data_IF_071383264711
#
_entry.id   IF_071383264711
#
_cell.length_a   1.000
_cell.length_b   1.000
_cell.length_c   1.000
_cell.angle_alpha   90.00
_cell.angle_beta   90.00
_cell.angle_gamma   90.00
#
_symmetry.space_group_name_H-M   'P 1'
#
loop_
_entity.id
_entity.type
_entity.pdbx_description
1 polymer ?
#
# COMPACT_ATOMS: atom_id res chain seq x y z
N UNK A 1 -10.62 21.70 -26.64
CA UNK A 1 -9.67 21.10 -26.01
C UNK A 1 -9.83 19.88 -25.36
N UNK A 2 -9.37 18.54 -25.68
CA UNK A 2 -10.05 17.26 -24.70
C UNK A 2 -8.54 16.74 -24.73
N UNK A 3 -8.05 16.53 -23.37
CA UNK A 3 -6.69 15.91 -22.63
C UNK A 3 -7.48 14.81 -21.86
N UNK A 4 -7.43 13.40 -22.93
CA UNK A 4 -7.09 12.30 -21.98
C UNK A 4 -6.26 11.84 -21.64
N UNK A 5 -6.42 11.44 -20.00
CA UNK A 5 -5.31 10.84 -19.19
C UNK A 5 -5.53 9.50 -19.13
N UNK A 6 -4.66 9.14 -19.80
CA UNK A 6 -5.13 7.08 -19.89
C UNK A 6 -5.11 6.70 -18.56
N UNK A 7 -6.43 6.29 -18.01
CA UNK A 7 -6.77 5.44 -16.92
C UNK A 7 -6.63 4.44 -17.13
N UNK A 8 -5.39 3.87 -17.03
CA UNK A 8 -5.29 1.88 -17.20
C UNK A 8 -5.74 1.46 -15.78
N UNK A 9 -6.51 0.72 -16.45
CA UNK A 9 -7.29 -0.13 -15.15
C UNK A 9 -6.34 -0.87 -14.55
N UNK A 10 -6.12 -1.07 -13.45
CA UNK A 10 -4.90 -2.12 -12.37
C UNK A 10 -6.03 -3.12 -11.40
N UNK A 11 -5.62 -4.22 -11.88
CA UNK A 11 -6.39 -5.54 -10.96
C UNK A 11 -5.89 -5.38 -9.86
N UNK A 12 -6.44 -5.06 -8.83
CA UNK A 12 -5.95 -5.51 -7.42
C UNK A 12 -6.40 -6.60 -6.52
N UNK A 13 -5.86 -7.48 -6.07
CA UNK A 13 -6.67 -8.45 -4.94
C UNK A 13 -7.07 -7.61 -3.82
N UNK A 14 -8.13 -8.58 -3.42
CA UNK A 14 -8.55 -7.81 -2.35
C UNK A 14 -7.97 -7.69 -0.84
N UNK A 15 -6.62 -7.93 -0.68
CA UNK A 15 -6.54 -7.76 0.18
C UNK A 15 -5.41 -6.51 -0.53
N UNK A 16 -4.84 -6.44 -1.66
CA UNK A 16 -3.98 -5.24 -2.07
C UNK A 16 -4.89 -3.89 -1.94
N UNK A 17 -5.86 -3.93 -2.74
CA UNK A 17 -7.33 -2.95 -2.15
C UNK A 17 -6.83 -2.55 -1.11
N UNK A 18 -7.29 -3.61 0.09
CA UNK A 18 -7.78 -2.81 1.34
C UNK A 18 -6.44 -2.97 2.11
N UNK A 19 -5.02 -3.13 1.72
CA UNK A 19 -4.14 -2.34 1.99
C UNK A 19 -4.10 -0.84 1.65
N UNK A 20 -4.66 -0.96 0.39
CA UNK A 20 -4.17 0.55 -0.23
C UNK A 20 -5.57 1.82 0.27
N UNK A 21 -6.52 0.96 0.47
CA UNK A 21 -8.12 1.57 1.15
C UNK A 21 -7.21 2.40 2.74
N UNK A 22 -6.63 1.19 3.08
CA UNK A 22 -6.25 1.67 4.58
C UNK A 22 -5.05 3.01 4.54
N UNK A 23 -4.02 2.92 4.08
CA UNK A 23 -3.37 3.99 3.45
C UNK A 23 -3.70 4.85 3.42
N UNK A 24 -4.79 5.00 1.91
CA UNK A 24 -5.37 6.13 1.90
C UNK A 24 -6.25 6.99 2.87
N UNK A 25 -7.19 6.53 3.69
CA UNK A 25 -7.25 6.82 4.63
C UNK A 25 -6.45 7.36 5.82
N UNK A 26 -5.44 7.59 5.90
CA UNK A 26 -4.16 7.49 6.90
C UNK A 26 -2.85 8.79 5.87
N UNK A 27 -3.30 9.44 4.74
CA UNK A 27 -2.08 9.78 4.11
C UNK A 27 -1.32 11.14 4.93
N UNK A 28 0.10 10.58 4.20
CA UNK A 28 1.25 11.24 5.21
C UNK A 28 1.54 10.48 6.26
N UNK A 29 0.90 9.66 6.74
CA UNK A 29 1.18 9.35 7.88
C UNK A 29 2.31 7.44 8.27
N UNK A 30 2.62 7.70 9.26
CA UNK A 30 3.39 6.41 8.87
C UNK A 30 2.47 5.59 9.97
N UNK A 31 1.98 4.33 9.21
CA UNK A 31 1.19 3.12 8.74
C UNK A 31 1.87 1.72 9.94
N UNK A 32 1.91 1.47 10.44
CA UNK A 32 3.09 0.57 11.26
C UNK A 32 1.82 -1.07 10.53
N UNK A 33 3.00 -2.41 10.54
CA UNK A 33 2.47 -3.33 9.89
C UNK A 33 1.58 -3.53 11.00
N UNK A 34 1.70 -3.82 12.00
CA UNK A 34 0.66 -3.62 13.14
C UNK A 34 -0.97 -3.71 12.68
N UNK A 35 -0.73 -1.78 12.55
CA UNK A 35 -1.61 -1.51 12.44
C UNK A 35 -2.81 -1.57 11.38
N UNK A 36 -1.47 -2.08 9.90
CA UNK A 36 -2.16 -2.65 8.76
C UNK A 36 -3.11 -3.95 8.81
N UNK A 37 -2.16 -4.94 9.77
CA UNK A 37 -2.92 -6.45 9.87
C UNK A 37 -3.98 -6.36 10.29
N UNK A 38 -4.08 -5.22 11.67
CA UNK A 38 -5.56 -5.54 12.04
C UNK A 38 -6.39 -5.04 11.98
N UNK A 39 -6.33 -3.85 10.89
CA UNK A 39 -7.39 -3.12 10.34
C UNK A 39 -7.95 -3.93 8.84
N UNK A 40 -7.35 -5.05 8.65
CA UNK A 40 -7.54 -5.99 6.97
C UNK A 40 -7.80 -6.92 8.13
N UNK A 41 -7.41 -7.69 8.69
CA UNK A 41 -7.85 -8.88 9.25
C UNK A 41 -8.60 -9.27 10.58
N UNK A 42 -9.06 -8.10 10.94
CA UNK A 42 -9.32 -8.40 12.32
C UNK A 42 -9.58 -8.50 13.37
N UNK A 43 -7.68 -9.48 13.88
CA UNK A 43 -7.49 -10.16 14.59
C UNK A 43 -5.77 -9.22 15.06
N UNK A 44 -5.48 -9.99 16.31
CA UNK A 44 -4.02 -9.52 16.50
C UNK A 44 -2.89 -9.99 15.83
N UNK A 45 -1.77 -9.43 15.94
CA UNK A 45 -0.65 -9.83 14.64
C UNK A 45 0.36 -10.48 15.45
N UNK A 46 0.23 -11.65 14.72
CA UNK A 46 0.92 -12.61 15.33
C UNK A 46 2.35 -12.50 14.11
N UNK A 47 3.24 -12.60 14.48
CA UNK A 47 4.82 -12.24 13.86
C UNK A 47 5.26 -14.17 13.55
N UNK A 48 5.29 -13.56 12.40
CA UNK A 48 5.65 -14.53 11.36
C UNK A 48 4.45 -14.51 9.50
N UNK A 49 3.42 -13.76 9.55
CA UNK A 49 3.17 -13.37 8.77
C UNK A 49 3.72 -12.46 7.73
N UNK A 50 4.23 -13.30 7.07
CA UNK A 50 5.39 -12.93 5.69
C UNK A 50 4.62 -11.97 5.01
N UNK A 51 2.92 -11.56 4.90
CA UNK A 51 1.83 -11.47 3.98
C UNK A 51 2.02 -10.45 3.95
N UNK A 52 2.22 -9.16 4.37
CA UNK A 52 2.21 -7.98 4.68
C UNK A 52 3.20 -7.29 3.63
N UNK A 53 4.39 -7.30 3.89
CA UNK A 53 5.33 -7.34 3.06
C UNK A 53 5.35 -7.55 1.38
N UNK A 54 5.18 -8.80 1.38
CA UNK A 54 5.05 -9.54 -0.32
C UNK A 54 3.55 -8.56 -0.60
N UNK A 55 2.49 -8.33 -0.25
CA UNK A 55 1.30 -7.50 -0.74
C UNK A 55 1.49 -5.95 -0.70
N UNK A 56 2.52 -5.52 -0.13
CA UNK A 56 2.73 -3.82 -0.44
C UNK A 56 3.73 -4.04 -1.57
N UNK A 57 4.99 -5.27 -1.80
CA UNK A 57 5.87 -5.25 -2.83
C UNK A 57 4.80 -5.48 -4.18
N UNK A 58 3.71 -6.54 -4.32
CA UNK A 58 3.34 -6.79 -5.32
C UNK A 58 2.03 -5.43 -5.66
N UNK A 59 1.84 -4.71 -4.60
CA UNK A 59 0.77 -3.22 -5.02
C UNK A 59 1.88 -2.19 -5.59
N UNK A 60 2.77 -2.31 -4.74
CA UNK A 60 3.72 -1.33 -5.73
C UNK A 60 4.22 -1.76 -6.83
N UNK A 61 4.24 -3.04 -7.86
CA UNK A 61 4.61 -3.12 -8.63
C UNK A 61 3.38 -2.84 -9.93
N UNK A 62 2.17 -2.50 -9.50
CA UNK A 62 0.98 -2.54 -9.91
C UNK A 62 0.72 -1.27 -9.72
N UNK A 63 0.97 -0.17 -9.07
CA UNK A 63 0.43 1.21 -9.01
C UNK A 63 1.62 2.18 -9.58
N UNK A 64 2.94 1.85 -9.46
CA UNK A 64 4.00 2.55 -9.38
C UNK A 64 4.90 2.61 -10.44
N UNK A 65 4.97 3.39 -11.47
CA UNK A 65 5.90 3.25 -12.73
C UNK A 65 7.11 3.00 -12.26
N UNK A 66 7.80 2.82 -11.44
CA UNK A 66 9.54 2.49 -10.94
C UNK A 66 9.34 1.93 -9.95
N UNK A 67 8.69 0.58 -9.24
CA UNK A 67 8.91 0.04 -8.30
C UNK A 67 9.92 0.28 -7.28
N UNK A 68 11.35 0.62 -7.68
CA UNK A 68 12.88 0.62 -7.27
C UNK A 68 12.84 2.25 -6.88
N UNK A 69 11.81 3.38 -6.97
CA UNK A 69 11.82 4.25 -6.68
C UNK A 69 10.25 5.19 -6.71
N UNK A 70 9.73 4.48 -5.41
CA UNK A 70 8.19 4.70 -4.96
C UNK A 70 7.87 5.92 -4.71
N UNK A 71 6.75 6.52 -5.75
CA UNK A 71 6.22 7.64 -5.59
C UNK A 71 5.05 8.07 -4.39
N UNK A 72 4.51 6.58 -4.51
CA UNK A 72 3.12 6.40 -3.32
C UNK A 72 3.78 5.97 -2.57
N UNK A 73 3.67 4.91 -2.55
CA UNK A 73 3.64 3.87 -1.01
C UNK A 73 5.39 4.31 -0.50
N UNK A 74 5.97 4.95 0.47
CA UNK A 74 7.40 4.60 1.03
C UNK A 74 7.24 3.56 2.25
N UNK A 75 8.55 3.36 2.50
CA UNK A 75 9.07 2.55 3.38
C UNK A 75 9.30 2.73 4.29
N UNK A 76 8.75 3.54 5.56
CA UNK A 76 9.75 3.95 7.00
C UNK A 76 10.25 2.29 7.85
N UNK A 77 11.78 2.22 7.09
CA UNK A 77 12.36 1.24 7.56
C UNK A 77 12.23 1.19 9.80
N UNK A 78 11.69 -0.02 10.06
CA UNK A 78 11.83 -0.29 11.19
C UNK A 78 10.69 0.29 11.83
N UNK A 79 9.68 0.81 10.85
CA UNK A 79 8.17 0.88 11.76
C UNK A 79 6.89 0.71 10.53
N UNK A 80 6.96 0.77 9.33
CA UNK A 80 6.33 0.87 8.58
C UNK A 80 5.79 1.56 7.21
N UNK A 81 4.62 1.81 6.92
CA UNK A 81 4.28 2.20 5.30
C UNK A 81 3.63 3.95 5.48
N UNK A 82 3.88 4.11 4.57
CA UNK A 82 2.75 5.57 4.45
C UNK A 82 3.03 5.96 2.91
N UNK A 83 1.61 6.59 2.96
CA UNK A 83 1.01 6.89 1.27
C UNK A 83 1.38 8.37 1.23
N UNK A 84 2.25 8.93 0.39
CA UNK A 84 2.01 10.22 0.29
C UNK A 84 2.03 10.41 -1.25
N UNK A 85 1.05 11.97 -1.43
CA UNK A 85 1.30 12.21 -2.52
C UNK A 85 1.37 13.18 -2.89
N UNK A 86 2.41 13.35 -4.08
CA UNK A 86 3.80 13.92 -4.51
C UNK A 86 2.77 14.41 -5.55
#
# INVERSE_FOLDING_TARGET
>A
MLVKKETVEIELTTTEFKILKYLMQHPNQVVTKERIYRSIWQEDYHEGENSINVHICNLKKKIETFPSKPQYIKTVWGKGYMLEWS
#
